data_IF_141845819886
#
_entry.id   IF_141845819886
#
_cell.length_a   1.000
_cell.length_b   1.000
_cell.length_c   1.000
_cell.angle_alpha   90.00
_cell.angle_beta   90.00
_cell.angle_gamma   90.00
#
_symmetry.space_group_name_H-M   'P 1'
#
loop_
_entity.id
_entity.type
_entity.pdbx_description
1 polymer ?
#
# COMPACT_ATOMS: atom_id res chain seq x y z
N UNK A 1 31.35 19.29 8.51
CA UNK A 1 30.74 18.68 8.97
C UNK A 1 30.91 17.19 7.68
N UNK A 2 31.21 15.62 7.60
CA UNK A 2 31.41 14.78 6.93
C UNK A 2 29.98 14.51 5.78
N UNK A 3 30.31 14.01 4.63
CA UNK A 3 29.49 13.39 3.73
C UNK A 3 28.58 12.61 4.20
N UNK A 4 28.75 11.47 4.69
CA UNK A 4 27.95 10.90 5.73
C UNK A 4 26.90 11.32 6.93
N UNK A 5 27.09 12.72 7.22
CA UNK A 5 26.43 13.24 8.41
C UNK A 5 24.74 13.96 7.15
N UNK A 6 25.47 14.54 5.90
CA UNK A 6 24.86 14.87 5.37
C UNK A 6 23.91 13.90 4.58
N UNK A 7 24.41 13.13 4.14
CA UNK A 7 23.55 12.06 3.61
C UNK A 7 22.30 11.40 4.82
N UNK A 8 22.68 11.22 5.85
CA UNK A 8 21.70 10.59 7.31
C UNK A 8 20.97 12.15 7.19
N UNK A 9 20.85 12.81 7.38
CA UNK A 9 20.28 14.10 7.69
C UNK A 9 19.09 14.32 6.37
N UNK A 10 19.66 14.10 5.17
CA UNK A 10 18.89 14.21 4.18
C UNK A 10 17.29 12.85 3.94
N UNK A 11 18.42 11.67 4.15
CA UNK A 11 17.06 10.68 4.35
C UNK A 11 16.25 11.16 5.92
N UNK A 12 16.33 11.23 6.92
CA UNK A 12 15.68 11.33 8.17
C UNK A 12 15.04 12.87 7.57
N UNK A 13 15.35 13.95 6.61
CA UNK A 13 14.56 14.75 6.37
C UNK A 13 13.73 14.13 5.29
N UNK A 14 14.33 13.45 4.73
CA UNK A 14 12.89 13.20 3.29
C UNK A 14 12.00 12.42 3.87
N UNK A 15 12.06 11.64 4.96
CA UNK A 15 11.33 10.53 5.57
C UNK A 15 10.10 11.49 6.40
N UNK A 16 10.68 12.34 7.10
CA UNK A 16 9.93 13.35 7.64
C UNK A 16 9.21 13.92 6.99
N UNK A 17 9.53 14.74 5.79
CA UNK A 17 8.56 15.65 4.41
C UNK A 17 7.62 14.21 4.10
N UNK A 18 7.50 13.00 3.88
CA UNK A 18 7.06 12.21 3.32
C UNK A 18 5.66 11.82 4.59
N UNK A 19 5.83 12.14 5.32
CA UNK A 19 4.98 11.71 6.67
C UNK A 19 4.46 13.01 6.68
N UNK A 20 4.98 14.23 6.80
CA UNK A 20 4.52 15.74 6.63
C UNK A 20 3.77 15.54 5.39
N UNK A 21 3.67 15.32 4.12
CA UNK A 21 3.04 15.38 2.86
C UNK A 21 1.64 14.35 2.84
N UNK A 22 1.57 13.38 3.47
CA UNK A 22 0.80 12.05 3.44
C UNK A 22 -0.60 13.00 4.45
N UNK A 23 -0.32 13.99 5.18
CA UNK A 23 -1.31 14.66 5.97
C UNK A 23 -1.63 16.29 6.09
N UNK A 24 -1.37 16.29 4.61
CA UNK A 24 -2.00 17.41 4.19
C UNK A 24 -3.58 18.19 4.50
N UNK A 25 -3.98 17.22 4.46
CA UNK A 25 -5.77 16.90 4.58
C UNK A 25 -5.83 16.41 6.27
N UNK A 26 -6.92 17.46 7.00
CA UNK A 26 -6.97 17.52 8.22
C UNK A 26 -8.46 16.59 8.30
N UNK A 27 -8.81 16.30 7.40
CA UNK A 27 -9.70 15.24 7.56
C UNK A 27 -9.05 13.85 7.24
N UNK A 28 -8.10 13.81 7.03
CA UNK A 28 -7.40 12.55 6.55
C UNK A 28 -5.91 12.04 7.32
N UNK A 29 -6.35 10.88 8.03
CA UNK A 29 -4.90 10.26 8.99
C UNK A 29 -4.30 9.66 7.99
N UNK A 30 -2.95 8.82 7.18
CA UNK A 30 -2.50 7.56 6.52
C UNK A 30 -2.20 6.99 7.66
N UNK A 31 -2.08 5.68 8.05
CA UNK A 31 -1.97 5.06 9.15
C UNK A 31 -0.16 4.41 8.60
N UNK A 32 -0.74 3.49 7.35
CA UNK A 32 -0.11 2.19 7.03
C UNK A 32 -0.27 2.32 5.34
N UNK A 33 0.70 2.35 4.87
CA UNK A 33 0.54 1.51 3.05
C UNK A 33 1.73 1.16 2.71
N UNK A 34 1.43 0.28 2.61
CA UNK A 34 2.42 -1.41 2.44
C UNK A 34 1.90 -1.35 0.85
N UNK A 35 2.78 -0.99 -0.32
CA UNK A 35 2.71 -1.27 -1.62
C UNK A 35 3.69 -2.43 -1.94
N UNK A 36 3.59 -4.36 -2.09
CA UNK A 36 4.52 -4.62 -2.63
C UNK A 36 4.47 -4.90 -4.24
N UNK A 37 4.98 -4.30 -5.18
CA UNK A 37 4.42 -4.49 -6.81
C UNK A 37 4.30 -5.72 -6.95
N UNK A 38 3.33 -6.75 -7.25
CA UNK A 38 3.30 -7.77 -8.07
C UNK A 38 2.84 -8.88 -7.14
N UNK A 39 2.63 -8.63 -5.41
CA UNK A 39 1.89 -9.56 -4.20
C UNK A 39 1.16 -8.97 -3.89
N UNK A 40 1.10 -8.15 -2.68
CA UNK A 40 0.47 -7.18 -2.16
C UNK A 40 0.16 -5.67 -2.26
N UNK A 41 -1.20 -5.37 -1.80
CA UNK A 41 -1.07 -4.02 -1.34
C UNK A 41 -1.87 -3.87 -0.05
N UNK A 42 -1.46 -3.11 0.52
CA UNK A 42 -2.43 -2.99 2.21
C UNK A 42 -2.75 -1.18 2.04
N UNK A 43 -3.42 -0.49 2.45
CA UNK A 43 -3.99 0.47 3.27
C UNK A 43 -4.98 0.39 4.21
N UNK A 44 -4.17 1.36 5.06
CA UNK A 44 -5.03 1.82 6.34
C UNK A 44 -4.79 3.19 6.73
N UNK A 45 -6.13 4.17 6.39
CA UNK A 45 -6.77 5.44 6.68
C UNK A 45 -7.71 5.82 8.31
N UNK A 46 -7.32 7.03 8.62
CA UNK A 46 -8.79 7.03 9.46
C UNK A 46 -9.06 8.34 8.68
N UNK A 47 -10.17 8.63 8.81
CA UNK A 47 -10.62 9.91 8.21
C UNK A 47 -11.78 10.20 9.36
N UNK A 48 -11.98 11.76 9.17
CA UNK A 48 -13.15 12.32 9.86
C UNK A 48 -14.48 12.66 8.86
N UNK A 49 -15.29 11.87 9.32
CA UNK A 49 -16.14 12.47 8.51
C UNK A 49 -17.34 12.47 9.57
N UNK A 50 -18.22 13.62 8.85
CA UNK A 50 -18.97 14.45 10.03
C UNK A 50 -18.46 14.85 11.06
N UNK A 51 -17.24 14.80 11.53
CA UNK A 51 -17.02 14.96 12.86
C UNK A 51 -16.66 13.60 13.59
N UNK A 52 -16.99 12.47 13.06
CA UNK A 52 -16.55 11.16 13.18
C UNK A 52 -14.98 10.77 13.07
N UNK A 53 -14.85 9.71 13.52
CA UNK A 53 -13.52 9.12 13.40
C UNK A 53 -14.18 7.64 12.58
N UNK A 54 -13.06 7.64 11.65
CA UNK A 54 -13.92 6.12 10.56
C UNK A 54 -12.74 5.77 10.24
N UNK A 55 -12.50 4.43 10.06
CA UNK A 55 -11.09 3.56 9.86
C UNK A 55 -11.21 3.48 8.87
N UNK A 56 -10.66 3.12 7.98
CA UNK A 56 -11.29 2.53 6.43
C UNK A 56 -9.97 2.07 6.01
N UNK A 57 -9.93 0.49 5.53
CA UNK A 57 -8.65 -0.53 4.95
C UNK A 57 -9.24 -1.31 3.81
N UNK A 58 -7.89 -0.93 3.28
CA UNK A 58 -8.17 -1.99 1.75
C UNK A 58 -6.95 -3.02 1.97
N UNK A 59 -6.82 -4.30 1.61
CA UNK A 59 -6.16 -5.24 1.50
C UNK A 59 -6.29 -5.96 0.26
N UNK A 60 -5.18 -5.99 -0.87
CA UNK A 60 -5.16 -6.76 -1.82
C UNK A 60 -4.26 -7.91 -1.97
N UNK A 61 -4.33 -8.84 -2.27
CA UNK A 61 -3.66 -10.30 -2.39
C UNK A 61 -4.02 -10.95 -3.55
N UNK A 62 -2.90 -11.19 -4.25
CA UNK A 62 -3.04 -11.97 -5.30
C UNK A 62 -2.92 -13.80 -4.92
N UNK A 63 -3.98 -14.32 -5.95
CA UNK A 63 -4.10 -15.66 -5.66
C UNK A 63 -3.28 -16.51 -6.87
N UNK A 64 -2.16 -16.03 -7.37
CA UNK A 64 -2.29 -17.00 -8.13
C UNK A 64 -1.41 -16.67 -8.98
N UNK A 65 -0.62 -16.99 -10.76
CA UNK A 65 -0.05 -16.74 -11.30
C UNK A 65 -1.31 -16.63 -12.47
N UNK A 66 -0.94 -15.26 -13.68
CA UNK A 66 -1.52 -15.19 -14.19
C UNK A 66 -2.26 -16.58 -15.32
N UNK A 67 -3.58 -16.47 -15.81
CA UNK A 67 -4.44 -17.04 -16.55
C UNK A 67 -3.61 -17.22 -17.37
N UNK A 68 -4.17 -18.29 -18.96
CA UNK A 68 -3.67 -17.82 -20.28
C UNK A 68 -4.12 -17.09 -21.18
N UNK A 69 -5.34 -15.84 -20.49
CA UNK A 69 -5.09 -14.86 -21.06
C UNK A 69 -4.16 -13.15 -20.41
N UNK A 70 -3.22 -14.01 -19.42
CA UNK A 70 -2.15 -13.01 -18.72
C UNK A 70 -3.24 -11.96 -17.65
N UNK A 71 -4.14 -12.83 -17.12
CA UNK A 71 -5.28 -12.30 -16.41
C UNK A 71 -4.83 -12.69 -14.75
N UNK A 72 -4.32 -11.46 -13.92
CA UNK A 72 -4.44 -12.56 -12.37
C UNK A 72 -5.39 -12.53 -11.63
N UNK A 73 -5.46 -13.51 -11.26
CA UNK A 73 -6.65 -13.47 -9.85
C UNK A 73 -6.64 -13.00 -8.61
N UNK A 74 -7.04 -11.50 -8.37
CA UNK A 74 -6.77 -10.96 -6.76
C UNK A 74 -7.70 -11.27 -6.14
N UNK A 75 -7.85 -11.39 -4.63
CA UNK A 75 -8.42 -11.35 -3.53
C UNK A 75 -8.62 -9.91 -2.98
N UNK A 76 -9.69 -9.33 -2.94
CA UNK A 76 -9.74 -7.96 -2.35
C UNK A 76 -10.30 -8.02 -0.90
N UNK A 77 -10.22 -7.61 0.00
CA UNK A 77 -10.72 -7.50 1.36
C UNK A 77 -10.81 -5.81 1.48
N UNK A 78 -11.76 -4.97 1.56
CA UNK A 78 -11.85 -4.13 1.97
C UNK A 78 -12.86 -4.06 3.57
N UNK A 79 -12.32 -2.70 4.02
CA UNK A 79 -13.06 -2.47 5.98
C UNK A 79 -12.82 -1.32 5.91
N UNK A 80 -14.21 -1.25 7.01
CA UNK A 80 -14.60 0.05 7.49
C UNK A 80 -15.03 0.14 9.17
N UNK A 81 -14.30 0.68 10.05
CA UNK A 81 -14.49 0.65 10.91
C UNK A 81 -15.40 2.26 11.78
N UNK A 82 -16.84 2.45 12.00
CA UNK A 82 -17.25 3.23 12.04
C UNK A 82 -18.36 3.48 13.53
N UNK A 83 -18.84 4.32 13.97
CA UNK A 83 -19.79 4.16 15.18
C UNK A 83 -21.09 3.49 14.97
N UNK A 84 -21.26 2.87 13.69
CA UNK A 84 -22.50 1.64 14.01
C UNK A 84 -21.30 -0.05 13.96
N UNK A 85 -19.88 0.32 13.52
CA UNK A 85 -19.06 -0.47 14.20
C UNK A 85 -18.23 -1.10 12.94
N UNK A 86 -17.63 -2.66 12.45
CA UNK A 86 -17.16 -3.14 11.91
C UNK A 86 -17.86 -3.64 10.67
N UNK A 87 -17.40 -3.13 9.52
CA UNK A 87 -17.94 -3.48 8.11
C UNK A 87 -17.21 -4.20 7.55
N UNK A 88 -17.48 -5.28 6.89
CA UNK A 88 -16.15 -5.90 5.86
C UNK A 88 -16.84 -6.27 4.53
N UNK A 89 -16.10 -6.15 3.16
CA UNK A 89 -16.49 -6.83 1.95
C UNK A 89 -15.29 -7.50 1.88
N UNK A 90 -15.46 -8.52 1.03
CA UNK A 90 -14.83 -9.42 0.59
C UNK A 90 -15.23 -9.53 -1.54
N UNK A 91 -14.29 -9.14 -2.16
CA UNK A 91 -14.60 -9.66 -3.77
C UNK A 91 -13.17 -10.11 -4.17
N UNK A 92 -13.54 -10.90 -5.12
CA UNK A 92 -12.14 -11.58 -6.05
C UNK A 92 -12.31 -10.85 -7.70
N UNK A 93 -11.26 -9.85 -8.02
CA UNK A 93 -10.92 -9.22 -9.32
C UNK A 93 -10.01 -9.82 -10.07
N UNK A 94 -10.04 -9.82 -11.40
CA UNK A 94 -8.94 -10.01 -12.41
C UNK A 94 -8.61 -8.98 -13.16
N UNK A 95 -7.54 -8.95 -13.01
CA UNK A 95 -6.14 -7.98 -13.47
C UNK A 95 -5.49 -8.16 -13.75
N UNK A 96 -4.91 -7.17 -15.17
CA UNK A 96 -3.90 -7.37 -16.35
C UNK A 96 -2.24 -7.49 -15.32
N UNK A 97 -1.53 -8.44 -15.96
CA UNK A 97 -0.25 -8.61 -15.42
C UNK A 97 0.36 -7.50 -15.65
N UNK A 98 0.62 -6.56 -14.87
CA UNK A 98 1.68 -5.41 -15.16
C UNK A 98 2.99 -6.11 -15.29
N UNK A 99 3.62 -5.53 -16.07
CA UNK A 99 5.08 -6.06 -17.01
C UNK A 99 5.94 -5.91 -16.03
N UNK A 100 6.15 -4.82 -14.83
CA UNK A 100 6.92 -4.38 -13.54
C UNK A 100 7.74 -5.55 -12.80
N UNK A 101 7.16 -6.71 -13.00
CA UNK A 101 7.32 -7.69 -11.74
C UNK A 101 8.59 -8.15 -11.28
N UNK A 102 9.43 -7.81 -12.51
CA UNK A 102 11.11 -8.92 -12.81
C UNK A 102 11.94 -7.62 -13.51
N UNK A 103 12.70 -6.93 -12.70
CA UNK A 103 13.77 -6.17 -12.84
C UNK A 103 14.84 -7.02 -13.19
N UNK A 104 15.74 -7.56 -14.13
CA UNK A 104 16.54 -8.89 -14.03
C UNK A 104 17.16 -8.98 -12.98
N UNK A 105 17.61 -7.86 -12.75
CA UNK A 105 18.31 -8.01 -11.43
C UNK A 105 18.22 -8.68 -10.53
N UNK A 106 16.70 -8.52 -9.47
CA UNK A 106 15.84 -9.14 -8.78
C UNK A 106 16.29 -11.22 -9.04
N UNK A 107 15.51 -11.33 -10.49
CA UNK A 107 15.64 -13.09 -10.88
C UNK A 107 16.97 -13.21 -10.76
N UNK A 108 18.32 -12.68 -10.97
CA UNK A 108 19.73 -13.01 -10.78
C UNK A 108 19.96 -13.45 -9.28
N UNK A 109 19.46 -12.71 -8.39
CA UNK A 109 19.64 -12.33 -6.84
C UNK A 109 18.97 -13.64 -5.92
N UNK A 110 17.57 -14.09 -6.90
CA UNK A 110 17.40 -15.19 -6.30
C UNK A 110 17.45 -16.31 -7.04
N UNK A 111 18.12 -16.65 -8.18
CA UNK A 111 18.76 -18.12 -8.71
C UNK A 111 19.78 -18.08 -8.49
N UNK A 112 20.59 -17.47 -7.52
CA UNK A 112 22.27 -17.77 -6.79
C UNK A 112 23.14 -17.29 -7.86
#
# INVERSE_FOLDING_TARGET
MSFVNRLLLSGMLGVVLQCLMVNTDKEVLHILTLNLPGYNSYNEMITLENGELVVGGNWTVELGPPNQEGLITIAITEYTIDKNGYHSQYRTDEVPMVEKRLSEGFLKSAAG
#
